data_IF_262824004003
#
_entry.id   IF_262824004003
#
_cell.length_a   1.000
_cell.length_b   1.000
_cell.length_c   1.000
_cell.angle_alpha   90.00
_cell.angle_beta   90.00
_cell.angle_gamma   90.00
#
_symmetry.space_group_name_H-M   'P 1'
#
loop_
_entity.id
_entity.type
_entity.pdbx_description
1 polymer ?
#
# COMPACT_ATOMS: atom_id res chain seq x y z
N UNK A 1 12.17 47.48 -30.02
CA UNK A 1 11.16 47.12 -29.39
C UNK A 1 10.55 45.96 -29.78
N UNK A 2 10.95 44.73 -30.65
CA UNK A 2 10.80 43.33 -31.53
C UNK A 2 11.04 42.69 -30.67
N UNK A 3 12.10 42.91 -29.61
CA UNK A 3 12.28 41.65 -28.54
C UNK A 3 11.69 41.52 -27.67
N UNK A 4 11.26 42.46 -26.78
CA UNK A 4 10.69 42.70 -25.57
C UNK A 4 8.88 42.04 -25.55
N UNK A 5 8.68 42.03 -27.13
CA UNK A 5 6.95 41.30 -27.28
C UNK A 5 7.51 39.33 -27.38
N UNK A 6 8.74 39.38 -28.17
CA UNK A 6 8.86 38.04 -28.28
C UNK A 6 9.20 37.54 -27.08
N UNK A 7 9.98 38.18 -25.97
CA UNK A 7 9.96 37.36 -24.58
C UNK A 7 8.95 37.23 -23.76
N UNK A 8 7.63 38.62 -24.03
CA UNK A 8 6.90 38.21 -23.31
C UNK A 8 5.78 37.01 -24.20
N UNK A 9 5.68 36.77 -25.19
CA UNK A 9 4.79 36.04 -25.51
C UNK A 9 5.43 34.50 -25.36
N UNK A 10 7.06 34.68 -25.27
CA UNK A 10 7.43 33.29 -25.10
C UNK A 10 7.36 32.69 -23.09
N UNK A 11 7.03 34.06 -22.27
CA UNK A 11 6.52 33.82 -21.04
C UNK A 11 5.33 33.81 -21.05
N UNK A 12 4.54 34.28 -21.74
CA UNK A 12 3.10 33.62 -21.71
C UNK A 12 3.17 32.08 -21.93
N UNK A 13 3.49 31.65 -23.20
CA UNK A 13 3.85 30.25 -23.33
C UNK A 13 4.24 29.34 -21.91
N UNK A 14 5.35 29.98 -21.50
CA UNK A 14 5.93 28.82 -20.84
C UNK A 14 5.20 28.88 -19.22
N UNK A 15 3.79 30.14 -18.62
CA UNK A 15 3.39 30.02 -17.66
C UNK A 15 1.91 29.37 -18.01
N UNK A 16 1.66 29.16 -19.86
CA UNK A 16 0.07 28.29 -19.54
C UNK A 16 0.55 26.76 -20.14
N UNK A 17 1.61 26.49 -20.47
CA UNK A 17 2.16 25.30 -19.96
C UNK A 17 2.31 24.20 -18.87
N UNK A 18 2.96 25.79 -17.78
CA UNK A 18 3.56 25.04 -16.21
C UNK A 18 1.62 25.07 -15.78
N UNK A 19 0.76 25.69 -16.47
CA UNK A 19 -0.94 25.48 -15.56
C UNK A 19 -1.37 24.42 -16.01
N UNK A 20 -0.83 23.52 -17.15
CA UNK A 20 -2.04 22.43 -17.88
C UNK A 20 -1.21 21.10 -17.09
N UNK A 21 -0.18 21.18 -16.09
CA UNK A 21 0.53 19.66 -15.69
C UNK A 21 0.41 20.03 -14.00
N UNK A 22 -0.27 21.06 -13.27
CA UNK A 22 -0.44 21.10 -11.90
C UNK A 22 -1.94 19.90 -11.67
N UNK A 23 -1.80 18.94 -11.12
CA UNK A 23 -2.86 17.96 -10.61
C UNK A 23 -2.75 19.34 -8.93
N UNK A 24 -3.76 19.80 -9.37
CA UNK A 24 -4.59 20.70 -8.22
C UNK A 24 -5.07 19.42 -7.15
N UNK A 25 -4.73 20.15 -5.84
CA UNK A 25 -5.41 19.10 -4.85
C UNK A 25 -7.25 18.84 -4.56
N UNK A 26 -7.44 17.49 -5.34
CA UNK A 26 -8.69 17.13 -5.24
C UNK A 26 -9.36 17.46 -3.65
N UNK A 27 -9.57 18.76 -3.56
CA UNK A 27 -10.85 19.02 -2.38
C UNK A 27 -11.88 19.32 -3.06
N UNK A 28 -12.45 18.49 -3.84
CA UNK A 28 -13.91 18.59 -3.66
C UNK A 28 -14.96 18.26 -2.87
N UNK A 29 -15.52 19.26 -2.42
CA UNK A 29 -16.78 19.44 -0.95
C UNK A 29 -17.65 19.04 -2.25
N UNK A 30 -18.01 18.91 -3.11
CA UNK A 30 -18.94 18.32 -4.39
C UNK A 30 -18.97 16.74 -4.08
N UNK A 31 -20.27 16.21 -3.09
CA UNK A 31 -20.16 14.85 -2.77
C UNK A 31 -20.55 14.09 -4.37
N UNK A 32 -19.45 13.59 -4.85
CA UNK A 32 -19.03 12.93 -5.87
C UNK A 32 -20.28 11.11 -5.49
N UNK A 33 -20.82 10.94 -7.01
CA UNK A 33 -21.57 9.58 -6.77
C UNK A 33 -21.16 8.62 -7.28
N UNK A 34 -21.46 7.54 -6.80
CA UNK A 34 -20.05 6.04 -7.41
C UNK A 34 -20.30 6.46 -9.88
N UNK A 35 -21.53 7.15 -10.15
CA UNK A 35 -21.25 6.91 -11.10
C UNK A 35 -20.22 7.96 -12.12
N UNK A 36 -20.06 9.37 -10.78
CA UNK A 36 -18.89 10.22 -11.13
C UNK A 36 -17.50 9.50 -10.79
N UNK A 37 -17.82 8.56 -9.86
CA UNK A 37 -16.05 8.01 -9.65
C UNK A 37 -16.03 6.55 -10.83
N UNK A 38 -16.91 5.97 -11.29
CA UNK A 38 -16.45 4.91 -12.17
C UNK A 38 -15.76 4.92 -12.84
N UNK A 39 -14.67 4.60 -12.93
CA UNK A 39 -13.75 4.12 -14.19
C UNK A 39 -12.94 5.22 -14.34
N UNK A 40 -12.58 6.75 -13.06
CA UNK A 40 -11.88 7.45 -13.12
C UNK A 40 -10.36 7.32 -12.79
N UNK A 41 -10.29 5.82 -12.08
CA UNK A 41 -8.90 5.70 -10.76
C UNK A 41 -9.26 6.22 -9.18
N UNK A 42 -9.92 7.27 -9.01
CA UNK A 42 -10.45 7.74 -7.75
C UNK A 42 -10.88 6.97 -6.83
N UNK A 43 -11.15 6.07 -7.18
CA UNK A 43 -11.45 5.04 -6.36
C UNK A 43 -10.66 3.91 -5.22
N UNK A 44 -9.66 4.53 -6.07
CA UNK A 44 -8.30 3.62 -5.24
C UNK A 44 -7.38 4.71 -4.35
N UNK A 45 -7.42 5.92 -4.88
CA UNK A 45 -7.69 7.05 -4.17
C UNK A 45 -7.69 7.30 -2.39
N UNK A 46 -6.67 7.34 -1.50
CA UNK A 46 -7.01 7.85 -0.35
C UNK A 46 -8.02 9.42 0.38
N UNK A 47 -8.68 9.97 0.69
CA UNK A 47 -9.29 11.12 0.93
C UNK A 47 -8.38 11.64 1.30
N UNK A 48 -7.77 13.21 0.97
CA UNK A 48 -7.06 14.01 1.20
C UNK A 48 -7.43 15.46 2.66
N UNK A 49 -6.80 15.34 3.18
CA UNK A 49 -7.16 16.55 4.06
C UNK A 49 -6.38 17.76 3.84
N UNK A 50 -7.18 19.08 3.83
CA UNK A 50 -6.53 20.22 3.34
C UNK A 50 -5.59 20.58 3.98
N UNK A 51 -4.67 21.10 3.36
CA UNK A 51 -3.17 21.80 4.43
C UNK A 51 -3.12 22.24 5.20
N UNK A 52 -4.65 23.13 5.14
CA UNK A 52 -4.70 24.05 6.47
C UNK A 52 -5.34 23.48 7.12
N UNK A 53 -5.74 22.15 7.42
CA UNK A 53 -6.26 21.59 9.12
C UNK A 53 -5.10 20.89 9.49
N UNK A 54 -4.70 21.98 10.35
CA UNK A 54 -3.68 21.32 11.38
C UNK A 54 -4.40 21.62 12.99
N UNK A 55 -5.43 20.99 13.20
CA UNK A 55 -5.94 21.10 14.68
C UNK A 55 -5.87 19.83 14.87
N UNK A 56 -6.29 19.55 16.56
CA UNK A 56 -6.05 18.42 17.62
C UNK A 56 -7.70 17.91 17.46
N UNK A 57 -7.42 16.14 18.10
CA UNK A 57 -8.14 15.77 18.34
C UNK A 57 -8.37 15.56 19.48
N UNK A 58 -8.90 16.00 20.44
CA UNK A 58 -8.50 15.72 21.98
C UNK A 58 -8.87 14.47 22.54
N UNK A 59 -7.92 13.93 23.50
CA UNK A 59 -8.60 12.16 23.56
C UNK A 59 -9.08 11.94 24.78
N UNK A 60 -10.04 11.78 25.87
CA UNK A 60 -10.54 11.36 26.82
C UNK A 60 -10.17 10.13 27.48
N UNK A 61 -9.37 9.79 28.11
CA UNK A 61 -8.76 8.62 28.69
C UNK A 61 -10.44 7.75 29.45
N UNK A 62 -11.23 8.55 29.61
CA UNK A 62 -12.17 7.32 30.15
C UNK A 62 -12.99 6.61 29.07
N UNK A 63 -12.98 7.28 28.25
CA UNK A 63 -13.88 7.36 27.02
C UNK A 63 -13.03 6.14 25.90
N UNK A 64 -13.98 5.47 25.45
CA UNK A 64 -13.80 4.14 23.82
C UNK A 64 -13.33 4.66 22.77
N UNK A 65 -12.65 4.85 21.86
CA UNK A 65 -12.79 5.23 20.87
C UNK A 65 -12.28 3.68 19.49
N UNK A 66 -13.12 4.67 18.46
CA UNK A 66 -12.44 3.36 17.62
C UNK A 66 -12.20 3.92 16.24
N UNK A 67 -11.31 3.52 15.66
CA UNK A 67 -11.05 4.69 14.30
C UNK A 67 -11.49 3.51 13.27
N UNK A 68 -12.16 4.25 12.35
CA UNK A 68 -13.07 3.92 11.01
C UNK A 68 -12.18 4.48 10.20
N UNK A 69 -12.58 3.82 8.87
CA UNK A 69 -12.26 4.28 7.49
C UNK A 69 -10.42 4.73 7.60
N UNK A 70 -9.60 3.73 7.83
CA UNK A 70 -8.17 4.01 7.85
C UNK A 70 -8.07 3.63 6.14
N UNK A 71 -7.17 4.30 5.02
CA UNK A 71 -7.04 4.41 4.22
C UNK A 71 -5.44 4.48 3.65
N UNK A 72 -4.25 3.68 3.37
CA UNK A 72 -3.70 3.54 3.16
C UNK A 72 -3.30 3.29 1.28
N UNK A 73 -2.70 4.27 0.82
CA UNK A 73 -2.82 4.68 -0.68
C UNK A 73 -0.75 4.55 -0.84
N UNK A 74 -0.26 3.18 -1.48
CA UNK A 74 0.81 3.43 -1.45
C UNK A 74 1.03 4.29 -2.72
N UNK A 75 2.26 4.84 -2.91
CA UNK A 75 2.30 5.87 -4.24
C UNK A 75 3.91 5.26 -5.04
N UNK A 76 4.86 4.35 -3.66
CA UNK A 76 5.74 4.23 -4.87
C UNK A 76 6.40 2.63 -4.06
N UNK A 77 6.94 2.27 -4.79
CA UNK A 77 7.51 0.64 -4.65
C UNK A 77 8.69 0.03 -4.46
N UNK A 78 9.09 -0.04 -3.31
CA UNK A 78 11.00 -0.74 -3.56
C UNK A 78 10.85 -1.69 -3.42
N UNK A 79 11.84 -2.66 -3.92
CA UNK A 79 12.23 -4.08 -4.27
C UNK A 79 13.68 -4.41 -3.50
N UNK A 80 13.97 -4.81 -2.50
CA UNK A 80 15.54 -4.97 -2.32
C UNK A 80 16.01 -5.62 -3.10
N UNK A 81 17.14 -5.42 -3.86
CA UNK A 81 18.38 -6.41 -4.87
C UNK A 81 18.84 -7.29 -3.79
N UNK A 82 19.20 -8.48 -4.25
CA UNK A 82 19.68 -9.29 -4.12
C UNK A 82 21.78 -9.21 -4.87
N UNK A 83 22.41 -8.94 -3.99
CA UNK A 83 23.94 -7.94 -4.72
C UNK A 83 24.46 -10.07 -4.87
N UNK A 84 25.26 -9.98 -6.66
CA UNK A 84 25.55 -10.99 -6.58
C UNK A 84 27.26 -11.37 -5.38
N UNK A 85 27.87 -10.27 -5.00
CA UNK A 85 28.72 -10.44 -3.58
C UNK A 85 27.63 -10.14 -2.64
N UNK A 86 28.15 -11.25 -1.66
CA UNK A 86 27.64 -11.26 -0.30
C UNK A 86 28.45 -10.61 0.50
N UNK A 87 29.21 -9.76 0.07
CA UNK A 87 30.03 -8.64 0.86
C UNK A 87 29.25 -6.99 0.35
N UNK A 88 28.56 -6.97 -0.78
CA UNK A 88 28.07 -5.91 -1.06
C UNK A 88 26.34 -5.59 0.04
N UNK A 89 26.39 -4.36 0.06
CA UNK A 89 25.47 -3.99 1.00
C UNK A 89 24.01 -4.23 -0.41
N UNK A 90 22.91 -4.68 0.29
CA UNK A 90 21.48 -4.39 -0.82
C UNK A 90 21.15 -3.33 -0.38
N UNK A 91 20.78 -2.90 -1.86
CA UNK A 91 19.89 -1.53 -1.75
C UNK A 91 18.75 -1.68 -2.26
N UNK A 92 17.79 -0.82 -1.97
CA UNK A 92 16.14 -0.92 -2.37
C UNK A 92 15.98 0.10 -4.02
N UNK A 93 15.69 -0.66 -5.24
CA UNK A 93 15.25 -0.12 -6.23
C UNK A 93 14.12 0.04 -6.37
N UNK A 94 13.73 1.33 -6.97
CA UNK A 94 12.34 1.57 -7.48
C UNK A 94 11.20 0.15 -8.52
N UNK A 95 10.77 -0.54 -8.34
CA UNK A 95 9.52 -0.99 -8.99
C UNK A 95 8.43 -0.24 -9.75
N UNK A 96 8.08 -1.06 -11.11
CA UNK A 96 7.15 -0.33 -11.70
C UNK A 96 5.85 -1.05 -11.62
N UNK A 97 4.69 -0.31 -10.87
CA UNK A 97 3.65 -0.94 -10.84
C UNK A 97 2.53 -1.74 -12.20
N UNK A 98 2.54 -2.98 -11.77
CA UNK A 98 1.99 -3.43 -13.08
C UNK A 98 0.13 -4.06 -12.61
N UNK A 99 -0.02 -4.11 -11.68
CA UNK A 99 -1.33 -4.25 -11.17
C UNK A 99 -2.50 -3.30 -11.86
N UNK A 100 -2.22 -2.52 -11.96
CA UNK A 100 -2.95 -1.06 -11.99
C UNK A 100 -3.36 -0.35 -10.68
N UNK A 101 -4.22 0.28 -10.64
CA UNK A 101 -5.23 1.01 -9.40
C UNK A 101 -5.90 -0.21 -8.87
N UNK A 102 -5.01 -1.16 -7.74
CA UNK A 102 -5.78 -2.03 -7.33
C UNK A 102 -5.04 -2.35 -6.26
N UNK A 103 -4.16 -0.73 -5.84
CA UNK A 103 -3.38 -1.09 -4.54
C UNK A 103 -3.08 -0.80 -2.88
N UNK A 104 -4.60 -0.21 -3.11
CA UNK A 104 -5.09 0.70 -1.84
C UNK A 104 -5.46 0.04 -1.04
N UNK A 105 -5.57 -0.03 0.73
CA UNK A 105 -5.96 -0.26 1.59
C UNK A 105 -7.04 0.89 1.58
N UNK A 106 -8.50 0.14 2.52
CA UNK A 106 -8.92 0.99 2.47
C UNK A 106 -10.65 0.19 3.87
N UNK A 107 -11.33 1.32 4.27
CA UNK A 107 -12.13 0.62 5.20
C UNK A 107 -11.95 -0.12 6.49
N UNK A 108 -10.98 0.09 6.53
CA UNK A 108 -10.08 -0.41 7.67
C UNK A 108 -10.78 0.15 9.18
N UNK A 109 -11.26 -0.60 9.93
CA UNK A 109 -11.35 -0.21 11.38
C UNK A 109 -10.68 -1.01 12.33
N UNK A 110 -10.80 -0.58 13.86
CA UNK A 110 -10.31 -0.94 15.07
C UNK A 110 -10.65 -0.24 16.00
N UNK A 111 -10.56 -1.03 17.11
CA UNK A 111 -10.58 -0.51 18.71
C UNK A 111 -9.22 0.35 18.95
N UNK A 112 -9.52 1.73 19.51
CA UNK A 112 -8.45 2.68 19.42
C UNK A 112 -8.41 2.79 21.36
N UNK A 113 -7.37 2.26 21.71
CA UNK A 113 -7.38 2.30 22.89
C UNK A 113 -6.26 3.21 23.90
N UNK A 114 -6.90 3.76 24.72
CA UNK A 114 -5.89 4.99 25.59
C UNK A 114 -5.49 3.92 26.62
N UNK A 115 -4.04 3.86 26.87
CA UNK A 115 -3.19 2.84 27.73
C UNK A 115 -2.83 3.50 28.85
N UNK A 116 -2.51 3.32 29.96
CA UNK A 116 -2.42 4.15 31.38
C UNK A 116 -1.14 4.97 31.45
N UNK A 117 -0.40 4.59 30.54
CA UNK A 117 1.10 5.80 29.88
C UNK A 117 0.33 7.26 29.23
N UNK A 118 -0.80 7.22 28.55
CA UNK A 118 -1.43 7.58 27.78
C UNK A 118 -0.48 7.92 26.65
N UNK A 119 -0.42 6.35 26.25
CA UNK A 119 0.50 6.31 24.72
C UNK A 119 -1.42 5.42 23.72
N UNK A 120 -1.86 5.43 22.96
CA UNK A 120 -2.49 5.07 21.69
C UNK A 120 -2.46 3.63 21.33
N UNK A 121 -3.34 2.54 21.44
CA UNK A 121 -2.58 1.59 20.74
C UNK A 121 -4.19 0.82 19.79
N UNK A 122 -4.01 1.56 18.21
CA UNK A 122 -4.72 0.44 17.34
C UNK A 122 -4.28 -0.64 17.16
N UNK A 123 -5.93 -1.12 17.36
CA UNK A 123 -5.90 -2.96 17.57
C UNK A 123 -6.75 -2.60 16.04
N UNK A 124 -6.35 -3.13 14.77
CA UNK A 124 -6.99 -3.70 13.37
C UNK A 124 -8.39 -4.83 14.05
N UNK A 125 -9.24 -4.90 13.35
CA UNK A 125 -10.57 -5.81 13.26
C UNK A 125 -11.06 -6.30 12.31
N UNK A 126 -11.19 -5.54 10.81
CA UNK A 126 -11.94 -5.60 10.05
C UNK A 126 -11.28 -4.80 8.97
N UNK A 127 -12.11 -5.34 7.58
CA UNK A 127 -11.60 -3.97 6.45
C UNK A 127 -11.24 -4.88 5.21
N UNK A 128 -10.63 -3.85 3.92
CA UNK A 128 -9.98 -4.34 3.14
C UNK A 128 -8.94 -4.22 3.33
N UNK A 129 -7.70 -4.95 4.26
CA UNK A 129 -6.89 -4.78 4.73
C UNK A 129 -5.74 -5.61 4.20
N UNK A 130 -6.15 -5.98 2.37
CA UNK A 130 -4.87 -6.46 2.14
C UNK A 130 -4.79 -6.30 0.03
N UNK A 131 -4.23 -6.64 -0.36
CA UNK A 131 -3.70 -6.04 -2.00
C UNK A 131 -2.48 -7.02 -2.29
N UNK A 132 -3.31 -7.87 -3.43
CA UNK A 132 -2.34 -8.32 -4.17
C UNK A 132 -1.78 -7.62 -5.22
N UNK A 133 -0.20 -7.84 -5.47
CA UNK A 133 0.53 -6.13 -5.94
C UNK A 133 1.57 -7.15 -6.48
N UNK A 134 1.55 -6.72 -7.80
CA UNK A 134 3.28 -6.62 -8.41
C UNK A 134 4.05 -5.95 -9.41
N UNK A 135 4.81 -5.66 -8.95
CA UNK A 135 5.41 -4.82 -9.37
C UNK A 135 6.63 -5.35 -10.53
N UNK A 136 7.21 -4.50 -11.17
CA UNK A 136 8.13 -4.95 -12.39
C UNK A 136 9.89 -4.01 -11.69
N UNK A 137 10.53 -4.89 -11.98
CA UNK A 137 11.98 -4.41 -11.28
C UNK A 137 12.90 -4.09 -12.71
N UNK A 138 13.86 -3.09 -12.83
CA UNK A 138 15.08 -3.31 -13.73
C UNK A 138 15.04 -4.47 -14.04
N UNK A 139 15.06 -5.18 -15.84
CA UNK A 139 15.37 -5.91 -16.14
C UNK A 139 14.33 -7.03 -16.59
N UNK A 140 13.17 -6.70 -16.32
CA UNK A 140 12.10 -6.77 -16.48
C UNK A 140 11.61 -8.59 -15.47
N UNK A 141 12.19 -8.84 -14.35
CA UNK A 141 11.79 -9.59 -13.35
C UNK A 141 10.36 -8.82 -12.34
N UNK A 142 9.40 -9.83 -12.07
CA UNK A 142 8.34 -9.25 -11.68
C UNK A 142 8.18 -9.87 -10.21
N UNK A 143 7.84 -8.84 -9.23
CA UNK A 143 7.91 -9.44 -8.34
C UNK A 143 6.49 -9.40 -7.33
N UNK A 144 5.77 -10.31 -7.27
CA UNK A 144 4.59 -9.98 -6.54
C UNK A 144 4.51 -10.50 -4.80
N UNK A 145 3.98 -9.40 -4.57
CA UNK A 145 3.55 -9.29 -2.86
C UNK A 145 2.59 -8.93 -2.46
N UNK A 146 2.06 -9.50 -1.23
CA UNK A 146 0.77 -8.66 -0.45
C UNK A 146 0.79 -7.79 0.13
N UNK A 147 0.70 -6.61 -0.66
CA UNK A 147 0.30 -5.55 0.61
C UNK A 147 -0.46 -5.50 1.72
N UNK A 148 -0.39 -5.62 3.06
CA UNK A 148 -1.39 -6.01 3.92
C UNK A 148 -1.06 -5.15 5.15
N UNK A 149 -2.14 -5.12 5.97
CA UNK A 149 -1.81 -4.49 7.59
C UNK A 149 -2.86 -5.51 8.45
N UNK A 150 -2.94 -6.96 8.20
CA UNK A 150 -3.77 -8.38 8.50
C UNK A 150 -3.20 -7.94 9.81
N UNK A 151 -4.15 -7.76 10.95
CA UNK A 151 -3.85 -7.70 12.44
C UNK A 151 -2.80 -6.73 13.11
N UNK A 152 -2.63 -5.77 12.65
CA UNK A 152 -2.24 -4.28 12.38
C UNK A 152 -2.40 -4.35 14.23
N UNK A 153 -1.01 -4.19 15.19
CA UNK A 153 -1.33 -3.90 15.89
C UNK A 153 -0.15 -2.24 16.61
N UNK A 154 -0.39 -1.31 16.38
CA UNK A 154 0.38 0.01 16.53
C UNK A 154 0.12 1.07 17.65
N UNK A 155 0.97 1.02 17.88
CA UNK A 155 0.89 2.22 19.43
C UNK A 155 1.77 3.38 19.54
N UNK A 156 1.26 4.55 19.80
CA UNK A 156 2.10 5.79 20.08
C UNK A 156 3.15 5.77 20.86
N UNK A 157 4.10 7.36 20.70
CA UNK A 157 4.77 7.27 22.19
C UNK A 157 3.96 7.32 23.37
N UNK A 158 4.32 7.69 24.31
CA UNK A 158 3.48 8.25 25.79
C UNK A 158 3.37 9.28 25.75
N UNK A 159 2.18 10.01 26.65
CA UNK A 159 1.47 10.81 27.14
C UNK A 159 1.24 11.81 25.88
N UNK A 160 0.28 10.96 24.85
CA UNK A 160 -0.19 11.46 23.78
C UNK A 160 -2.04 12.18 24.72
N UNK A 161 -2.32 13.44 24.48
CA UNK A 161 -2.94 13.61 24.85
C UNK A 161 -4.32 14.13 23.70
N UNK A 162 -3.68 14.49 22.96
CA UNK A 162 -4.49 14.97 21.43
C UNK A 162 -3.77 14.36 20.34
N UNK A 163 -4.66 13.76 19.05
CA UNK A 163 -4.26 13.45 18.08
C UNK A 163 -3.64 14.63 17.44
N UNK A 164 -2.64 14.66 16.82
CA UNK A 164 -2.39 15.81 16.06
C UNK A 164 -1.42 15.73 15.38
N UNK A 165 -0.68 16.33 14.29
CA UNK A 165 0.20 16.50 13.04
C UNK A 165 1.80 15.80 13.92
N UNK A 166 1.91 15.49 14.64
CA UNK A 166 2.79 15.02 15.87
C UNK A 166 2.59 13.94 16.00
N UNK A 167 1.82 13.24 16.00
CA UNK A 167 1.20 11.78 17.08
C UNK A 167 1.62 10.66 15.43
N UNK A 168 2.55 9.56 16.09
CA UNK A 168 2.60 8.58 14.94
C UNK A 168 2.55 7.42 15.41
N UNK A 169 2.09 6.83 14.68
CA UNK A 169 1.95 4.80 15.21
C UNK A 169 2.89 4.22 14.48
N UNK A 170 3.13 3.14 15.76
CA UNK A 170 4.19 2.47 15.18
C UNK A 170 3.70 0.80 15.54
N UNK A 171 4.03 -0.11 14.32
CA UNK A 171 3.73 -1.46 14.66
C UNK A 171 3.81 -2.43 14.17
N UNK A 172 3.39 -3.15 14.11
CA UNK A 172 3.88 -4.85 13.69
C UNK A 172 2.04 -5.75 13.07
N UNK A 173 2.59 -5.83 11.89
CA UNK A 173 1.43 -6.89 11.38
C UNK A 173 1.64 -7.91 10.60
N UNK A 174 0.76 -9.23 10.41
CA UNK A 174 0.72 -10.38 9.62
C UNK A 174 1.03 -10.53 8.27
N UNK A 175 2.08 -10.76 7.61
CA UNK A 175 1.98 -11.23 6.30
C UNK A 175 1.44 -12.55 6.03
N UNK A 176 0.55 -13.43 5.75
CA UNK A 176 0.07 -14.57 5.18
C UNK A 176 0.74 -15.07 4.04
N UNK A 177 0.73 -15.84 3.62
CA UNK A 177 0.77 -16.63 2.10
C UNK A 177 0.28 -15.58 1.26
N UNK A 178 0.76 -15.39 0.06
CA UNK A 178 0.59 -14.33 -1.08
C UNK A 178 -0.33 -15.52 -1.79
N UNK A 179 -0.56 -16.91 -1.54
CA UNK A 179 -1.47 -17.93 -2.09
C UNK A 179 -2.34 -18.61 -0.96
N UNK A 180 -3.63 -18.76 -1.25
CA UNK A 180 -4.40 -19.58 -0.02
C UNK A 180 -3.82 -21.00 -0.18
N UNK A 181 -4.38 -21.58 0.55
CA UNK A 181 -3.93 -23.47 0.37
C UNK A 181 -4.62 -24.26 -0.51
N UNK A 182 -5.57 -23.77 -0.95
CA UNK A 182 -6.42 -23.98 -2.13
C UNK A 182 -5.61 -23.87 -3.35
N UNK A 183 -4.88 -23.16 -3.43
CA UNK A 183 -4.00 -22.29 -4.51
C UNK A 183 -3.91 -23.89 -5.09
N UNK A 184 -3.63 -24.28 -7.07
CA UNK A 184 -2.93 -24.92 -7.29
C UNK A 184 -1.96 -24.16 -8.76
N UNK A 185 -0.65 -25.24 -8.64
CA UNK A 185 0.53 -24.59 -9.51
C UNK A 185 -0.30 -24.70 -11.24
N UNK A 186 0.79 -24.69 -12.15
CA UNK A 186 0.01 -24.86 -13.27
C UNK A 186 0.44 -26.47 -13.77
N UNK A 187 0.96 -27.42 -12.39
CA UNK A 187 0.79 -28.93 -12.81
C UNK A 187 -0.65 -29.89 -11.55
N UNK A 188 -0.97 -28.85 -11.06
CA UNK A 188 -1.77 -29.48 -10.62
C UNK A 188 -1.88 -30.02 -8.38
N UNK A 189 -0.30 -29.19 -8.35
CA UNK A 189 0.04 -29.54 -7.25
C UNK A 189 -0.10 -28.10 -6.03
N UNK A 190 -0.24 -28.26 -4.89
CA UNK A 190 -1.22 -27.87 -4.00
C UNK A 190 -0.49 -28.02 -2.69
N UNK A 191 -1.22 -26.92 -1.64
CA UNK A 191 -0.97 -27.34 0.04
C UNK A 191 -2.03 -28.11 0.48
N UNK A 192 -3.35 -28.05 0.52
CA UNK A 192 -4.37 -28.67 0.91
C UNK A 192 -5.17 -29.57 -0.11
N UNK A 193 -4.99 -29.01 -1.18
CA UNK A 193 -5.55 -29.60 -2.46
C UNK A 193 -4.73 -30.05 -3.37
N UNK A 194 -5.00 -30.86 -4.65
CA UNK A 194 -3.91 -31.51 -5.67
C UNK A 194 -3.10 -32.75 -5.70
N UNK A 195 -1.78 -32.53 -6.67
CA UNK A 195 -1.33 -33.85 -6.84
C UNK A 195 0.04 -33.25 -5.32
N UNK A 196 0.60 -34.54 -4.88
CA UNK A 196 1.84 -34.65 -4.11
C UNK A 196 2.73 -34.66 -4.88
N UNK A 197 3.21 -35.09 -6.17
CA UNK A 197 4.20 -35.31 -6.81
C UNK A 197 4.39 -34.65 -8.48
N UNK A 198 5.15 -34.82 -9.14
CA UNK A 198 4.98 -34.49 -10.82
C UNK A 198 4.65 -35.79 -11.04
N UNK A 199 2.95 -35.57 -11.29
CA UNK A 199 2.65 -36.69 -11.97
C UNK A 199 3.11 -36.79 -13.65
N UNK A 200 3.33 -35.88 -14.71
CA UNK A 200 3.56 -35.63 -15.07
C UNK A 200 5.10 -36.57 -15.95
N UNK A 201 5.82 -36.80 -14.91
CA UNK A 201 7.48 -37.32 -14.65
C UNK A 201 7.33 -38.79 -13.76
N UNK A 202 6.63 -39.71 -14.24
CA UNK A 202 6.85 -40.75 -13.54
C UNK A 202 7.17 -41.72 -12.93
N UNK A 203 8.45 -41.76 -13.87
CA UNK A 203 9.79 -42.40 -13.56
C UNK A 203 10.66 -41.19 -12.55
N UNK A 204 10.32 -40.25 -11.93
CA UNK A 204 11.08 -39.10 -11.18
C UNK A 204 10.02 -38.41 -10.08
N UNK A 205 8.71 -39.20 -10.62
CA UNK A 205 8.13 -38.05 -9.92
C UNK A 205 7.92 -37.57 -8.15
N UNK A 206 8.66 -38.86 -7.25
CA UNK A 206 9.23 -38.66 -6.32
C UNK A 206 10.99 -38.37 -5.60
N UNK A 207 11.58 -37.60 -7.24
CA UNK A 207 12.97 -37.55 -7.21
C UNK A 207 13.23 -36.41 -6.32
N UNK A 208 14.24 -36.17 -5.08
CA UNK A 208 14.62 -35.51 -4.24
C UNK A 208 14.89 -33.85 -4.70
N UNK A 209 15.01 -34.29 -6.04
CA UNK A 209 15.18 -32.45 -6.69
C UNK A 209 14.02 -31.93 -6.97
N UNK A 210 13.05 -32.93 -7.17
CA UNK A 210 11.36 -31.72 -7.34
C UNK A 210 10.97 -31.70 -5.53
N UNK A 211 11.44 -32.05 -4.50
CA UNK A 211 10.69 -31.93 -3.47
C UNK A 211 10.25 -30.73 -2.95
N UNK A 212 11.01 -29.41 -3.46
CA UNK A 212 10.69 -28.24 -3.16
C UNK A 212 9.79 -27.97 -3.88
N UNK A 213 9.51 -28.27 -4.84
CA UNK A 213 8.51 -27.95 -5.82
C UNK A 213 7.20 -28.72 -6.04
N UNK A 214 7.19 -29.80 -5.01
CA UNK A 214 6.09 -31.01 -4.82
C UNK A 214 5.17 -30.46 -3.13
N UNK A 215 6.33 -30.13 -2.53
CA UNK A 215 5.86 -29.59 -0.52
C UNK A 215 6.49 -28.36 -0.63
#
# INVERSE_FOLDING_TARGET
MWYRSFIAALLALCLSVLTACSEAPSNTTAQLTYDDIKGTGLANNCPQLAETTRGSIPLDPNQSYTLRGLCLQPTTFFVKEEPLNKRQEAEFVPGKLLTRYTSSIDQVEGTLKVNEDGSLTFVEKDGIDFQAITVQMPGGERVPFLFTIKNLVATTGPGVESLNTSTDFEGEFKVPSYRGATFLDPKGRGTATGYDNAVALPAQADSEDLTRANV
#
